data_IF_808770512324
#
_entry.id   IF_808770512324
#
_cell.length_a   1.000
_cell.length_b   1.000
_cell.length_c   1.000
_cell.angle_alpha   90.00
_cell.angle_beta   90.00
_cell.angle_gamma   90.00
#
_symmetry.space_group_name_H-M   'P 1'
#
loop_
_entity.id
_entity.type
_entity.pdbx_description
1 polymer ?
#
# COMPACT_ATOMS: atom_id res chain seq x y z
N UNK A 1 47.13 32.74 -26.11
CA UNK A 1 45.79 33.21 -26.68
C UNK A 1 45.52 32.08 -27.43
N UNK A 2 45.42 30.46 -26.65
CA UNK A 2 44.92 29.20 -27.31
C UNK A 2 43.91 28.65 -26.19
N UNK A 3 42.45 29.47 -26.18
CA UNK A 3 42.36 28.51 -24.86
C UNK A 3 40.32 28.81 -25.20
N UNK A 4 40.12 29.56 -26.33
CA UNK A 4 38.82 29.68 -26.31
C UNK A 4 37.90 29.18 -27.28
N UNK A 5 38.12 28.26 -28.04
CA UNK A 5 37.97 27.68 -29.90
C UNK A 5 37.25 26.28 -29.37
N UNK A 6 37.69 25.70 -28.22
CA UNK A 6 37.04 24.14 -28.15
C UNK A 6 35.81 23.94 -27.32
N UNK A 7 35.15 24.84 -26.57
CA UNK A 7 33.86 25.03 -26.33
C UNK A 7 32.97 24.69 -27.04
N UNK A 8 32.86 25.77 -28.04
CA UNK A 8 31.77 25.63 -28.87
C UNK A 8 31.69 24.45 -30.00
N UNK A 9 32.34 23.77 -30.26
CA UNK A 9 32.10 22.81 -31.20
C UNK A 9 31.12 21.45 -30.29
N UNK A 10 31.38 21.01 -28.86
CA UNK A 10 30.99 19.96 -28.34
C UNK A 10 28.87 20.42 -28.09
N UNK A 11 28.70 21.83 -27.85
CA UNK A 11 27.29 21.92 -28.12
C UNK A 11 26.64 21.70 -29.35
N UNK A 12 26.86 21.81 -30.59
CA UNK A 12 25.94 21.88 -31.56
C UNK A 12 25.92 20.05 -31.96
N UNK A 13 26.85 19.02 -31.80
CA UNK A 13 26.79 17.43 -31.83
C UNK A 13 25.64 16.80 -30.38
N UNK A 14 25.58 17.79 -29.62
CA UNK A 14 24.89 16.76 -28.74
C UNK A 14 22.78 17.39 -28.80
N UNK A 15 23.12 18.64 -29.53
CA UNK A 15 21.83 19.36 -29.93
C UNK A 15 21.01 18.37 -31.03
N UNK A 16 21.76 17.55 -31.85
CA UNK A 16 21.33 17.11 -32.69
C UNK A 16 20.68 15.22 -32.55
N UNK A 17 21.25 14.85 -31.13
CA UNK A 17 20.75 13.91 -31.44
C UNK A 17 19.47 13.52 -29.87
N UNK A 18 19.17 14.37 -29.34
CA UNK A 18 17.92 14.92 -28.70
C UNK A 18 16.88 14.99 -29.36
N UNK A 19 16.81 15.46 -30.45
CA UNK A 19 15.94 16.26 -31.15
C UNK A 19 15.45 14.79 -32.58
N UNK A 20 16.37 14.31 -32.69
CA UNK A 20 16.19 13.31 -33.70
C UNK A 20 15.39 12.39 -33.08
N UNK A 21 15.10 11.78 -31.66
CA UNK A 21 14.48 10.82 -31.14
C UNK A 21 13.28 11.01 -30.55
N UNK A 22 12.72 12.76 -30.53
CA UNK A 22 11.63 12.92 -30.06
C UNK A 22 10.61 13.37 -31.47
N UNK A 23 11.97 13.84 -32.73
CA UNK A 23 10.94 13.46 -33.78
C UNK A 23 10.89 12.11 -34.76
N UNK A 24 11.12 10.90 -34.50
CA UNK A 24 10.72 10.06 -35.41
C UNK A 24 9.56 9.18 -34.36
N UNK A 25 9.28 8.90 -33.35
CA UNK A 25 8.36 8.05 -32.24
C UNK A 25 6.89 8.68 -32.84
N UNK A 26 7.02 9.63 -33.58
CA UNK A 26 5.54 9.74 -34.39
C UNK A 26 4.99 9.15 -35.75
N UNK A 27 6.35 8.53 -36.36
CA UNK A 27 5.71 7.68 -37.45
C UNK A 27 5.91 6.06 -37.00
N UNK A 28 6.51 5.45 -36.38
CA UNK A 28 7.05 4.13 -36.02
C UNK A 28 5.69 3.21 -35.28
N UNK A 29 5.25 4.09 -34.14
CA UNK A 29 4.04 3.19 -33.55
C UNK A 29 4.36 2.77 -32.03
N UNK A 30 6.09 3.00 -31.67
CA UNK A 30 6.43 2.02 -30.63
C UNK A 30 6.35 3.23 -29.46
N UNK A 31 5.32 2.00 -28.31
CA UNK A 31 5.14 2.67 -27.26
C UNK A 31 6.73 2.05 -26.55
N UNK A 32 7.53 2.81 -25.65
CA UNK A 32 8.39 1.95 -24.22
C UNK A 32 7.78 1.32 -23.51
N UNK A 33 7.98 0.12 -23.14
CA UNK A 33 8.11 -0.61 -22.00
C UNK A 33 8.37 -0.06 -20.78
N UNK A 34 7.66 -0.26 -19.71
CA UNK A 34 8.04 -0.04 -18.64
C UNK A 34 9.26 -0.48 -18.00
N UNK A 35 10.08 -1.15 -18.45
CA UNK A 35 11.57 -1.49 -18.47
C UNK A 35 12.27 -0.87 -18.56
N UNK A 36 11.97 -0.46 -20.38
CA UNK A 36 12.96 1.15 -20.83
C UNK A 36 12.67 2.42 -19.89
N UNK A 37 11.28 2.67 -19.66
CA UNK A 37 11.81 4.13 -18.29
C UNK A 37 12.17 3.58 -17.04
N UNK A 38 12.49 2.25 -16.84
CA UNK A 38 12.92 2.22 -15.67
C UNK A 38 14.76 2.28 -15.30
N UNK A 39 14.98 1.40 -16.90
CA UNK A 39 16.33 1.49 -17.24
C UNK A 39 16.84 3.11 -17.51
N UNK A 40 16.04 4.14 -18.01
CA UNK A 40 16.58 5.61 -18.53
C UNK A 40 16.27 6.61 -16.98
N UNK A 41 15.89 6.11 -15.62
CA UNK A 41 15.75 6.61 -14.79
C UNK A 41 17.04 6.26 -13.64
N UNK A 42 17.84 4.68 -14.14
CA UNK A 42 19.02 4.53 -13.45
C UNK A 42 20.55 5.20 -14.49
N UNK A 43 20.23 6.42 -15.42
CA UNK A 43 21.16 6.69 -16.07
C UNK A 43 21.85 8.39 -14.84
N UNK A 44 22.83 8.62 -14.59
CA UNK A 44 23.54 9.65 -13.72
C UNK A 44 23.32 10.70 -14.45
N UNK A 45 23.73 11.08 -15.30
CA UNK A 45 23.80 11.81 -16.96
C UNK A 45 22.58 12.74 -16.62
N UNK A 46 21.29 11.90 -16.92
CA UNK A 46 19.77 12.74 -16.81
C UNK A 46 19.60 13.53 -15.39
N UNK A 47 20.17 13.68 -14.31
CA UNK A 47 20.33 14.22 -12.77
C UNK A 47 21.17 15.55 -13.01
N UNK A 48 21.81 15.91 -13.78
CA UNK A 48 22.69 16.51 -13.99
C UNK A 48 22.51 17.94 -14.73
N UNK A 49 21.49 17.38 -15.78
CA UNK A 49 20.78 18.59 -16.60
C UNK A 49 19.75 19.34 -15.82
N UNK A 50 18.45 18.61 -15.01
CA UNK A 50 17.57 18.90 -14.12
C UNK A 50 18.09 20.14 -13.02
N UNK A 51 19.82 19.94 -12.85
CA UNK A 51 20.10 20.62 -12.02
C UNK A 51 20.86 21.99 -12.60
N UNK A 52 20.04 22.33 -13.75
CA UNK A 52 21.60 23.66 -14.58
C UNK A 52 20.51 24.79 -14.90
N UNK A 53 19.27 24.41 -14.29
CA UNK A 53 18.40 25.52 -14.55
C UNK A 53 17.85 26.73 -13.48
N UNK A 54 18.54 26.61 -12.50
CA UNK A 54 18.68 27.49 -11.56
C UNK A 54 17.67 27.22 -10.69
N UNK A 55 16.45 26.60 -11.21
CA UNK A 55 14.87 26.56 -10.34
C UNK A 55 15.00 25.24 -9.21
N UNK A 56 15.33 26.56 -7.79
CA UNK A 56 14.83 25.41 -6.94
C UNK A 56 13.60 24.37 -6.71
N UNK A 57 13.73 22.86 -7.41
CA UNK A 57 12.52 22.26 -6.94
C UNK A 57 11.92 22.64 -6.08
N UNK A 58 10.64 23.11 -6.25
CA UNK A 58 9.88 23.74 -5.25
C UNK A 58 9.34 22.24 -4.11
N UNK A 59 9.76 22.41 -3.02
CA UNK A 59 9.42 21.65 -1.96
C UNK A 59 7.83 21.83 -1.20
N UNK A 60 7.25 21.36 -2.18
CA UNK A 60 5.81 22.07 -1.82
C UNK A 60 4.75 20.47 -1.84
N UNK A 61 4.95 20.37 -0.30
CA UNK A 61 3.83 19.80 0.54
C UNK A 61 2.33 20.06 -0.44
N UNK A 62 1.78 18.67 -0.65
CA UNK A 62 0.82 18.50 -1.73
C UNK A 62 -0.77 19.41 -1.41
N UNK A 63 -0.86 20.10 -1.57
CA UNK A 63 -1.90 21.16 -1.82
C UNK A 63 -3.20 20.43 -1.20
N UNK A 64 -3.11 19.54 -2.11
CA UNK A 64 -4.87 18.93 -1.93
C UNK A 64 -4.62 17.43 -2.21
N UNK A 65 -5.75 16.78 -1.37
CA UNK A 65 -5.68 14.94 -1.24
C UNK A 65 -5.97 14.65 -3.07
N UNK A 66 -4.73 13.98 -3.65
CA UNK A 66 -4.60 13.11 -4.51
C UNK A 66 -5.24 11.61 -4.96
N UNK A 67 -6.43 11.68 -5.59
CA UNK A 67 -6.85 10.16 -5.50
C UNK A 67 -7.34 9.78 -7.03
N UNK A 68 -6.83 8.58 -7.47
CA UNK A 68 -6.71 8.24 -8.63
C UNK A 68 -7.28 6.38 -9.25
N UNK A 69 -7.92 6.05 -9.46
CA UNK A 69 -8.28 5.04 -10.06
C UNK A 69 -7.42 4.71 -11.29
N UNK A 70 -6.34 4.27 -11.66
CA UNK A 70 -5.80 3.75 -12.70
C UNK A 70 -5.04 2.42 -13.08
N UNK A 71 -4.77 1.66 -13.91
CA UNK A 71 -4.72 0.32 -14.49
C UNK A 71 -3.65 0.40 -14.44
N UNK A 72 -2.99 -0.91 -13.96
CA UNK A 72 -1.76 -1.48 -14.00
C UNK A 72 -1.23 -2.60 -14.48
N UNK A 73 -0.11 -2.76 -15.25
CA UNK A 73 0.38 -3.79 -16.22
C UNK A 73 0.74 -5.26 -15.07
N UNK A 74 1.17 -4.81 -13.82
CA UNK A 74 1.52 -5.47 -12.85
C UNK A 74 0.22 -5.80 -11.82
N UNK A 75 -1.23 -5.65 -12.11
CA UNK A 75 -2.05 -5.73 -11.28
C UNK A 75 -2.50 -7.34 -10.96
N UNK A 76 -2.57 -7.69 -9.60
CA UNK A 76 -2.85 -9.32 -9.52
C UNK A 76 -3.63 -10.06 -10.32
N UNK A 77 -4.43 -9.37 -11.16
CA UNK A 77 -5.56 -9.89 -11.96
C UNK A 77 -5.25 -9.15 -13.59
N UNK A 78 -5.83 -9.90 -14.21
CA UNK A 78 -5.76 -11.42 -14.60
C UNK A 78 -4.64 -12.16 -14.45
N UNK A 79 -5.12 -13.24 -14.30
CA UNK A 79 -3.72 -14.72 -13.63
C UNK A 79 -4.89 -15.54 -13.83
N UNK A 80 -3.71 -16.14 -14.70
CA UNK A 80 -3.99 -17.49 -15.61
C UNK A 80 -3.04 -18.72 -15.61
N UNK A 81 -2.34 -18.68 -14.08
CA UNK A 81 -1.15 -19.42 -13.83
C UNK A 81 -1.90 -20.83 -12.34
N UNK A 82 -1.57 -21.74 -11.74
CA UNK A 82 -1.66 -22.68 -11.05
C UNK A 82 -1.74 -22.10 -9.32
N UNK A 83 -2.80 -22.54 -8.81
CA UNK A 83 -3.36 -21.98 -7.61
C UNK A 83 -1.58 -23.22 -6.59
N UNK A 84 -1.59 -22.05 -5.69
CA UNK A 84 0.29 -22.85 -5.12
C UNK A 84 -0.48 -24.04 -3.93
N UNK A 85 0.31 -25.00 -4.64
CA UNK A 85 0.37 -25.62 -3.62
C UNK A 85 -0.80 -27.00 -4.07
N UNK A 86 -1.60 -27.03 -5.32
CA UNK A 86 -2.37 -27.82 -5.65
C UNK A 86 -2.12 -28.33 -6.76
N UNK A 87 -1.29 -27.39 -7.92
CA UNK A 87 -0.40 -27.57 -9.62
C UNK A 87 -2.05 -27.66 -10.17
N UNK A 88 -3.42 -27.32 -9.92
CA UNK A 88 -4.26 -26.67 -10.50
C UNK A 88 -4.50 -25.60 -11.28
N UNK A 89 -4.67 -25.58 -12.83
CA UNK A 89 -4.79 -24.19 -13.13
C UNK A 89 -5.93 -23.68 -12.29
N UNK A 90 -5.24 -21.76 -12.35
CA UNK A 90 -6.55 -21.12 -11.81
C UNK A 90 -7.89 -21.10 -12.05
N UNK A 91 -7.94 -20.53 -13.56
CA UNK A 91 -9.40 -20.98 -14.56
C UNK A 91 -9.39 -22.34 -14.77
N UNK A 92 -10.33 -23.06 -13.75
CA UNK A 92 -10.62 -24.62 -13.90
C UNK A 92 -11.51 -24.63 -14.34
N UNK A 93 -12.45 -23.54 -15.07
CA UNK A 93 -13.49 -23.84 -15.64
C UNK A 93 -13.69 -23.56 -17.09
N UNK A 94 -14.14 -24.08 -17.63
CA UNK A 94 -14.64 -23.19 -19.11
C UNK A 94 -16.68 -23.58 -19.09
N UNK A 95 -17.02 -22.40 -19.99
CA UNK A 95 -18.79 -23.00 -20.00
C UNK A 95 -18.58 -21.58 -21.51
N UNK A 96 -19.19 -21.52 -22.16
CA UNK A 96 -19.98 -21.06 -23.39
C UNK A 96 -18.47 -20.62 -23.90
N UNK A 97 -17.25 -20.65 -23.77
CA UNK A 97 -16.23 -20.06 -24.43
C UNK A 97 -15.52 -18.98 -23.38
N UNK A 98 -15.78 -19.14 -22.30
CA UNK A 98 -15.25 -18.18 -21.13
C UNK A 98 -14.73 -19.30 -19.97
N UNK A 99 -13.55 -18.49 -19.73
CA UNK A 99 -12.61 -19.07 -18.69
C UNK A 99 -13.40 -18.36 -17.29
N UNK A 100 -13.65 -19.58 -16.36
CA UNK A 100 -14.12 -19.07 -14.74
C UNK A 100 -12.76 -20.31 -13.87
N UNK A 101 -13.29 -19.84 -12.63
CA UNK A 101 -12.36 -19.91 -11.00
C UNK A 101 -13.33 -20.71 -10.34
N UNK A 102 -13.07 -21.90 -10.10
CA UNK A 102 -13.96 -22.63 -8.85
C UNK A 102 -13.41 -22.34 -7.36
N UNK A 103 -14.31 -21.10 -7.05
CA UNK A 103 -13.69 -20.42 -5.75
C UNK A 103 -14.22 -21.09 -4.36
N UNK A 104 -13.22 -21.80 -3.52
CA UNK A 104 -14.06 -22.15 -2.51
C UNK A 104 -15.47 -22.20 -1.66
N UNK A 105 -15.79 -20.64 -1.53
CA UNK A 105 -16.84 -20.17 -0.78
C UNK A 105 -18.33 -19.66 -1.55
N UNK A 106 -17.93 -19.34 -3.14
CA UNK A 106 -18.53 -18.19 -3.72
C UNK A 106 -19.08 -19.03 -5.20
N UNK A 107 -18.70 -20.35 -5.41
CA UNK A 107 -18.97 -21.18 -6.63
C UNK A 107 -18.26 -20.63 -7.98
N UNK A 108 -18.24 -20.78 -9.10
CA UNK A 108 -17.65 -20.36 -10.21
C UNK A 108 -18.15 -18.94 -10.67
N UNK A 109 -16.63 -17.69 -10.57
CA UNK A 109 -16.75 -16.79 -10.92
C UNK A 109 -15.65 -16.75 -12.62
N UNK A 110 -16.19 -15.89 -12.64
CA UNK A 110 -15.53 -15.84 -14.68
C UNK A 110 -14.54 -14.88 -14.13
N UNK A 111 -13.76 -14.98 -15.38
CA UNK A 111 -12.32 -13.94 -15.49
C UNK A 111 -12.46 -13.11 -16.19
N UNK A 112 -13.62 -13.06 -17.16
CA UNK A 112 -13.96 -11.48 -17.54
C UNK A 112 -14.87 -10.37 -16.66
N UNK A 113 -15.45 -11.00 -15.63
CA UNK A 113 -15.98 -10.12 -14.83
C UNK A 113 -15.44 -10.06 -13.43
N UNK A 114 -14.59 -10.76 -12.86
CA UNK A 114 -14.36 -10.78 -11.65
C UNK A 114 -12.49 -10.87 -11.50
N UNK A 115 -11.85 -11.42 -12.79
CA UNK A 115 -10.39 -11.82 -12.97
C UNK A 115 -9.71 -10.82 -13.99
N UNK A 116 -10.62 -9.65 -14.48
CA UNK A 116 -10.16 -8.97 -15.47
C UNK A 116 -9.91 -7.77 -14.91
N UNK A 117 -10.11 -6.96 -13.79
CA UNK A 117 -9.43 -5.60 -13.11
C UNK A 117 -7.90 -5.63 -13.03
N UNK A 118 -7.81 -5.12 -13.79
CA UNK A 118 -6.45 -4.51 -13.64
C UNK A 118 -6.10 -2.66 -12.71
N UNK A 119 -7.27 -2.47 -12.41
CA UNK A 119 -6.93 -0.66 -12.18
C UNK A 119 -6.88 -1.24 -10.23
N UNK A 120 -5.85 -0.29 -10.51
CA UNK A 120 -5.73 -0.21 -8.91
C UNK A 120 -5.98 1.93 -8.34
N UNK A 121 -5.87 1.40 -7.00
CA UNK A 121 -6.49 2.69 -6.41
C UNK A 121 -5.03 3.84 -5.52
N UNK A 122 -4.83 5.06 -6.02
CA UNK A 122 -3.56 5.53 -5.70
C UNK A 122 -4.28 7.17 -4.90
N UNK A 123 -3.66 6.93 -3.70
CA UNK A 123 -3.65 8.56 -2.87
C UNK A 123 -2.20 9.06 -2.48
N UNK A 124 -2.28 9.93 -2.80
CA UNK A 124 -1.44 10.97 -2.46
C UNK A 124 -2.35 12.13 -1.08
N UNK A 125 -1.90 11.69 -0.01
CA UNK A 125 -2.45 12.94 1.23
C UNK A 125 -2.26 14.29 1.18
N UNK A 126 -3.10 15.48 1.21
CA UNK A 126 -2.42 16.85 1.57
C UNK A 126 -1.15 16.92 2.39
N UNK A 127 -0.49 17.51 1.85
CA UNK A 127 0.41 17.94 3.31
C UNK A 127 1.72 16.73 2.85
N UNK A 128 1.52 15.84 1.95
CA UNK A 128 2.51 14.90 2.09
C UNK A 128 3.48 15.61 1.28
N UNK A 129 5.29 15.01 1.39
CA UNK A 129 5.84 15.58 1.59
C UNK A 129 6.99 14.57 1.09
N UNK A 130 7.38 14.18 -0.31
CA UNK A 130 8.10 13.53 -1.06
C UNK A 130 9.67 13.52 -0.20
N UNK A 131 10.20 15.08 0.04
CA UNK A 131 11.28 15.03 1.00
C UNK A 131 11.78 14.30 2.20
N UNK A 132 10.70 14.29 3.28
CA UNK A 132 10.39 13.66 4.08
C UNK A 132 10.14 12.26 4.04
N UNK A 133 10.72 11.49 5.09
CA UNK A 133 10.39 10.19 5.31
C UNK A 133 8.96 9.52 4.72
N UNK A 134 8.92 8.47 3.59
CA UNK A 134 8.05 8.21 2.86
C UNK A 134 7.45 6.99 3.40
N UNK A 135 6.01 6.60 3.55
CA UNK A 135 5.67 5.38 3.41
C UNK A 135 4.93 4.92 2.33
N UNK A 136 4.98 3.67 2.16
CA UNK A 136 3.28 3.49 0.86
C UNK A 136 2.89 2.43 2.32
N UNK A 137 1.16 2.98 2.28
CA UNK A 137 0.51 1.51 2.66
C UNK A 137 0.19 0.67 1.30
N UNK A 138 0.29 -0.40 1.61
CA UNK A 138 -0.33 -1.57 0.43
C UNK A 138 -1.56 -1.88 0.95
N UNK A 139 -3.09 -1.58 0.98
CA UNK A 139 -3.59 -2.05 1.34
C UNK A 139 -4.79 -3.20 0.52
N UNK A 140 -4.82 -4.14 1.25
CA UNK A 140 -5.35 -5.37 0.53
C UNK A 140 -6.95 -6.03 0.98
N UNK A 141 -7.84 -5.56 0.34
CA UNK A 141 -9.28 -4.85 0.56
C UNK A 141 -10.11 -6.94 0.47
N UNK A 142 -10.97 -7.09 1.48
CA UNK A 142 -11.84 -7.96 1.46
C UNK A 142 -12.60 -8.66 0.60
N UNK A 143 -12.99 -9.65 0.34
CA UNK A 143 -14.60 -10.40 -0.34
C UNK A 143 -15.42 -9.41 -0.94
N UNK A 144 -15.89 -9.41 -1.89
CA UNK A 144 -17.24 -8.99 -2.44
C UNK A 144 -16.82 -7.39 -2.19
N UNK A 145 -15.69 -6.97 -2.48
CA UNK A 145 -15.36 -5.34 -2.80
C UNK A 145 -14.92 -5.04 -3.90
N UNK A 146 -14.94 -3.40 -4.25
CA UNK A 146 -14.64 -2.91 -5.21
C UNK A 146 -13.83 -1.57 -4.41
N UNK A 147 -12.69 -0.90 -5.66
CA UNK A 147 -12.24 -0.24 -5.40
C UNK A 147 -12.81 1.18 -4.79
N UNK A 148 -13.91 1.71 -5.90
CA UNK A 148 -14.64 2.82 -5.46
C UNK A 148 -15.60 2.72 -4.61
N UNK A 149 -16.38 1.54 -4.64
CA UNK A 149 -17.69 1.30 -3.87
C UNK A 149 -17.39 0.75 -2.87
N UNK A 150 -15.87 0.22 -2.20
CA UNK A 150 -15.88 -0.46 -0.71
C UNK A 150 -14.56 0.63 -0.15
N UNK A 151 -13.45 0.63 -1.07
CA UNK A 151 -12.22 1.34 -0.46
C UNK A 151 -12.54 2.37 -0.34
N UNK A 152 -12.83 3.24 -1.46
CA UNK A 152 -12.71 4.57 -1.36
C UNK A 152 -14.19 5.41 -0.76
N UNK A 153 -15.12 4.01 -1.04
CA UNK A 153 -16.64 5.29 -0.21
C UNK A 153 -17.05 4.89 0.85
N UNK A 154 -16.89 3.64 0.91
CA UNK A 154 -17.48 2.79 2.49
C UNK A 154 -16.70 2.79 3.43
N UNK A 155 -15.62 2.51 3.28
CA UNK A 155 -14.31 2.08 4.08
C UNK A 155 -13.37 3.26 4.33
N UNK A 156 -13.54 4.29 3.22
CA UNK A 156 -13.09 5.48 3.74
C UNK A 156 -11.30 5.47 3.66
N UNK A 157 -10.54 4.37 3.21
CA UNK A 157 -9.31 4.15 3.42
C UNK A 157 -8.25 5.35 2.91
N UNK A 158 -8.16 5.93 1.77
CA UNK A 158 -7.52 6.87 1.62
C UNK A 158 -8.04 8.16 2.36
N UNK A 159 -9.11 8.23 3.03
CA UNK A 159 -9.31 9.14 4.10
C UNK A 159 -8.70 9.21 5.49
N UNK A 160 -8.49 7.84 5.54
CA UNK A 160 -8.14 7.17 6.69
C UNK A 160 -6.24 7.42 7.11
N UNK A 161 -5.81 7.26 5.59
CA UNK A 161 -4.70 7.05 5.68
C UNK A 161 -4.13 8.80 5.45
N UNK A 162 -4.72 9.51 4.65
CA UNK A 162 -4.86 10.97 5.42
C UNK A 162 -4.90 11.70 6.41
N UNK A 163 -5.92 10.88 7.46
CA UNK A 163 -6.28 11.72 8.81
C UNK A 163 -5.63 11.00 9.75
N UNK A 164 -4.37 10.08 9.17
CA UNK A 164 -3.57 9.48 9.45
C UNK A 164 -2.10 10.44 10.74
N UNK A 165 -2.61 10.97 9.52
CA UNK A 165 -1.62 12.52 9.73
C UNK A 165 0.07 11.95 9.03
N UNK A 166 0.42 10.75 8.88
CA UNK A 166 1.41 10.02 8.84
C UNK A 166 1.83 10.30 7.32
N UNK A 167 3.29 10.63 7.17
CA UNK A 167 3.50 11.19 5.58
C UNK A 167 3.37 9.25 4.68
N UNK A 168 2.62 9.63 3.64
CA UNK A 168 2.56 8.54 3.58
C UNK A 168 1.45 8.36 2.44
N UNK A 169 1.93 7.46 1.54
CA UNK A 169 0.50 7.47 0.14
C UNK A 169 0.23 6.21 0.21
N UNK A 170 -1.22 5.72 -0.34
CA UNK A 170 -1.59 4.42 -0.44
C UNK A 170 -1.83 3.84 -1.70
N UNK A 171 -1.96 2.79 -1.87
CA UNK A 171 -1.74 2.03 -3.02
C UNK A 171 -2.50 0.46 -2.61
N UNK A 172 -3.62 0.58 -3.30
CA UNK A 172 -4.59 -0.46 -3.35
C UNK A 172 -5.01 -1.15 -4.75
N UNK A 173 -4.54 -2.28 -4.70
CA UNK A 173 -5.02 -3.44 -6.39
C UNK A 173 -6.15 -3.75 -5.80
N UNK A 174 -7.20 -3.81 -6.85
CA UNK A 174 -8.36 -4.26 -7.21
C UNK A 174 -7.82 -5.96 -7.01
N UNK A 175 -8.53 -6.69 -6.38
CA UNK A 175 -8.62 -8.22 -5.89
C UNK A 175 -9.90 -8.56 -6.55
N UNK A 176 -10.15 -10.11 -6.61
CA UNK A 176 -11.29 -9.96 -7.02
C UNK A 176 -12.58 -9.44 -6.61
N UNK A 177 -13.45 -8.85 -8.16
CA UNK A 177 -14.39 -8.02 -7.93
C UNK A 177 -15.40 -8.36 -7.80
N UNK A 178 -16.29 -8.06 -6.70
CA UNK A 178 -17.63 -8.63 -6.23
C UNK A 178 -17.74 -10.31 -6.21
N UNK A 179 -16.15 -10.89 -5.43
CA UNK A 179 -16.54 -12.34 -5.07
C UNK A 179 -15.95 -12.81 -3.73
N UNK A 180 -16.45 -13.46 -3.27
CA UNK A 180 -16.35 -14.31 -2.39
C UNK A 180 -15.18 -15.36 -2.36
N UNK A 181 -13.83 -14.74 -2.83
CA UNK A 181 -12.68 -14.83 -3.20
C UNK A 181 -11.56 -14.26 -2.68
N UNK A 182 -10.50 -15.29 -1.95
CA UNK A 182 -9.70 -14.53 -0.95
C UNK A 182 -7.60 -14.26 -2.40
N UNK A 183 -8.18 -15.57 -3.64
CA UNK A 183 -6.71 -15.64 -4.51
C UNK A 183 -6.60 -14.44 -4.45
N UNK A 184 -4.98 -14.68 -4.43
CA UNK A 184 -3.75 -13.98 -4.54
C UNK A 184 -3.82 -13.05 -6.10
N UNK A 185 -4.12 -13.74 -7.18
CA UNK A 185 -3.66 -13.57 -7.98
C UNK A 185 -2.12 -14.28 -8.81
N UNK A 186 -1.77 -12.72 -9.37
CA UNK A 186 -0.10 -12.56 -9.44
C UNK A 186 0.88 -12.44 -8.36
N UNK A 187 0.32 -11.86 -7.51
CA UNK A 187 0.89 -12.09 -5.96
C UNK A 187 1.29 -13.68 -5.43
N UNK A 188 0.85 -14.90 -6.22
CA UNK A 188 1.11 -16.01 -6.26
C UNK A 188 2.75 -16.06 -6.86
N UNK A 189 3.13 -15.19 -7.53
CA UNK A 189 4.21 -15.82 -8.81
C UNK A 189 5.07 -15.06 -7.78
N UNK A 190 7.06 -15.78 -7.31
CA UNK A 190 7.81 -15.24 -7.08
C UNK A 190 8.12 -13.91 -7.67
N UNK A 191 8.36 -12.72 -6.82
CA UNK A 191 8.29 -11.49 -7.18
C UNK A 191 7.70 -10.51 -7.40
N UNK A 192 6.12 -11.00 -7.63
CA UNK A 192 5.45 -10.21 -8.62
C UNK A 192 5.00 -8.89 -7.70
N UNK A 193 4.82 -8.87 -6.21
CA UNK A 193 4.96 -7.84 -5.62
C UNK A 193 5.73 -6.53 -5.63
N UNK A 194 7.19 -7.10 -5.99
CA UNK A 194 8.18 -5.99 -6.22
C UNK A 194 8.09 -5.52 -7.70
N UNK A 195 7.51 -6.44 -8.13
CA UNK A 195 7.03 -5.93 -9.92
C UNK A 195 6.06 -4.59 -9.41
N UNK A 196 5.01 -5.09 -9.26
CA UNK A 196 3.41 -4.36 -8.69
C UNK A 196 3.96 -3.04 -8.25
N UNK A 197 4.65 -3.18 -7.20
CA UNK A 197 5.91 -1.62 -6.11
C UNK A 197 6.42 -1.12 -7.25
N UNK A 198 7.13 -1.41 -8.15
CA UNK A 198 7.75 -0.88 -8.48
C UNK A 198 6.84 0.01 -10.04
N UNK A 199 6.00 -0.54 -10.43
CA UNK A 199 5.15 0.22 -10.82
C UNK A 199 4.59 1.51 -10.33
N UNK A 200 3.87 0.77 -9.19
CA UNK A 200 3.52 1.72 -8.07
C UNK A 200 4.18 3.20 -8.36
N UNK A 201 5.19 2.80 -8.03
CA UNK A 201 6.18 3.98 -7.49
C UNK A 201 6.09 4.78 -8.74
N UNK A 202 6.23 4.65 -9.82
CA UNK A 202 5.89 5.42 -11.37
C UNK A 202 4.81 5.84 -11.50
N UNK A 203 3.81 5.27 -11.21
CA UNK A 203 2.53 5.60 -10.99
C UNK A 203 2.23 6.49 -10.08
N UNK A 204 2.86 6.41 -8.84
CA UNK A 204 2.68 7.52 -7.67
C UNK A 204 3.30 9.12 -7.87
N UNK A 205 4.59 8.68 -8.73
CA UNK A 205 5.14 10.03 -9.45
C UNK A 205 4.44 10.64 -10.56
N UNK A 206 3.70 10.22 -10.88
CA UNK A 206 2.65 10.89 -12.20
C UNK A 206 1.76 11.52 -11.63
N UNK A 207 1.15 10.34 -10.47
CA UNK A 207 -0.01 11.44 -9.69
C UNK A 207 0.58 12.57 -9.02
N UNK A 208 2.21 12.41 -8.86
CA UNK A 208 2.41 13.62 -7.79
C UNK A 208 2.73 14.80 -9.20
N UNK A 209 2.84 14.47 -9.94
CA UNK A 209 3.62 15.61 -10.77
C UNK A 209 5.00 15.55 -10.91
N UNK A 210 5.88 14.93 -10.28
CA UNK A 210 7.37 15.03 -9.96
C UNK A 210 7.89 13.84 -10.35
N UNK A 211 8.26 14.11 -11.66
CA UNK A 211 9.37 12.61 -12.03
C UNK A 211 10.70 12.00 -11.14
N UNK A 212 10.88 13.51 -9.95
CA UNK A 212 12.06 12.86 -9.34
C UNK A 212 11.47 12.41 -8.26
N UNK A 213 10.59 11.95 -7.86
CA UNK A 213 9.41 11.48 -6.61
C UNK A 213 9.27 10.24 -6.93
N UNK A 214 9.34 9.55 -8.07
CA UNK A 214 9.82 8.08 -8.62
C UNK A 214 10.80 7.08 -7.89
N UNK A 215 12.18 7.65 -7.75
CA UNK A 215 13.08 6.93 -6.70
C UNK A 215 12.88 7.06 -5.37
N UNK A 216 11.76 8.30 -5.26
CA UNK A 216 11.67 8.06 -3.54
C UNK A 216 10.51 6.77 -2.78
N UNK A 217 9.63 7.13 -3.84
CA UNK A 217 8.78 5.75 -3.91
C UNK A 217 9.21 4.27 -3.97
N UNK A 218 10.19 4.19 -4.89
CA UNK A 218 11.05 2.94 -5.28
C UNK A 218 11.37 2.64 -4.01
N UNK A 219 12.24 3.17 -3.27
CA UNK A 219 13.05 2.87 -2.16
C UNK A 219 12.02 2.89 -1.10
N UNK A 220 10.97 3.72 -0.61
CA UNK A 220 9.78 3.74 0.26
C UNK A 220 9.77 2.23 1.32
N UNK A 221 9.78 2.57 2.47
CA UNK A 221 9.45 1.19 3.18
C UNK A 221 8.04 1.34 2.76
N UNK A 222 7.37 -0.19 3.38
CA UNK A 222 5.98 -0.61 2.99
C UNK A 222 5.25 -1.44 4.39
N UNK A 223 4.16 -0.74 4.49
CA UNK A 223 3.20 -1.54 5.21
C UNK A 223 2.13 -2.06 4.46
N UNK A 224 2.05 -3.45 4.49
CA UNK A 224 0.86 -4.05 3.96
C UNK A 224 -0.19 -4.06 5.28
N UNK A 225 -1.78 -3.33 4.73
CA UNK A 225 -2.75 -3.74 5.43
C UNK A 225 -3.56 -4.43 5.36
N UNK A 226 -4.23 -5.61 5.44
CA UNK A 226 -5.07 -6.43 5.28
C UNK A 226 -6.11 -6.26 5.42
N UNK A 227 -7.47 -6.67 4.99
CA UNK A 227 -8.46 -7.27 5.50
C UNK A 227 -9.22 -7.88 5.18
N UNK A 228 -9.99 -8.58 5.74
CA UNK A 228 -11.21 -9.91 5.65
C UNK A 228 -10.20 -10.75 4.40
N UNK A 229 -10.65 -11.01 3.25
CA UNK A 229 -10.26 -11.80 2.30
C UNK A 229 -8.95 -10.94 1.59
N UNK A 230 -8.39 -10.27 1.86
CA UNK A 230 -7.05 -9.69 1.58
C UNK A 230 -5.71 -10.03 2.65
N UNK A 231 -6.14 -11.31 3.51
CA UNK A 231 -5.37 -11.94 4.15
C UNK A 231 -4.20 -12.44 3.22
N UNK A 232 -4.69 -13.40 2.36
CA UNK A 232 -4.42 -14.33 1.80
C UNK A 232 -3.34 -13.64 0.63
N UNK A 233 -3.30 -12.54 -0.17
CA UNK A 233 -2.52 -11.90 -1.11
C UNK A 233 -1.51 -11.27 -0.02
N UNK A 234 -1.31 -10.92 1.28
CA UNK A 234 -0.93 -10.35 2.25
C UNK A 234 0.63 -11.55 2.76
N UNK A 235 -0.09 -12.79 3.03
CA UNK A 235 0.57 -14.24 3.45
C UNK A 235 1.50 -14.33 1.94
N UNK A 236 0.79 -14.48 0.83
CA UNK A 236 1.85 -14.40 -0.15
C UNK A 236 3.15 -13.31 -0.21
N UNK A 237 2.54 -12.44 -0.50
CA UNK A 237 3.46 -11.00 -0.42
C UNK A 237 4.34 -11.24 0.42
N UNK A 238 4.47 -11.75 1.66
CA UNK A 238 5.21 -11.92 2.62
C UNK A 238 6.39 -12.59 2.10
N UNK A 239 5.79 -14.34 2.17
CA UNK A 239 6.32 -15.12 1.51
C UNK A 239 7.33 -15.32 0.22
N UNK A 240 6.30 -14.92 -0.58
CA UNK A 240 7.16 -15.19 -2.14
C UNK A 240 7.30 -13.29 -2.52
N UNK A 241 6.77 -12.32 -2.31
CA UNK A 241 6.91 -11.10 -3.00
C UNK A 241 7.65 -10.80 -3.37
N UNK A 242 9.02 -10.84 -2.54
CA UNK A 242 10.64 -10.45 -3.05
C UNK A 242 10.70 -9.10 -2.44
N UNK A 243 9.77 -8.26 -1.40
CA UNK A 243 9.86 -7.20 -1.00
C UNK A 243 10.72 -7.32 0.76
N UNK A 244 11.03 -7.96 1.24
CA UNK A 244 11.14 -8.27 2.66
C UNK A 244 11.62 -7.16 3.04
N UNK A 245 12.98 -6.68 2.20
CA UNK A 245 13.92 -5.51 3.18
C UNK A 245 13.22 -4.17 2.74
N UNK A 246 12.03 -3.92 2.25
CA UNK A 246 11.07 -2.96 2.34
C UNK A 246 10.21 -2.75 3.43
N UNK A 247 9.87 -3.85 3.84
CA UNK A 247 8.54 -4.29 4.77
C UNK A 247 9.05 -3.50 6.16
N UNK A 248 8.17 -2.48 6.79
CA UNK A 248 8.46 -1.90 7.66
C UNK A 248 7.26 -2.12 8.54
N UNK A 249 6.41 -3.30 8.22
CA UNK A 249 5.13 -3.63 8.68
C UNK A 249 3.91 -4.52 8.30
N UNK A 250 3.01 -5.07 8.94
CA UNK A 250 1.90 -5.85 8.80
C UNK A 250 0.82 -5.13 9.72
N UNK A 251 -0.62 -5.10 9.26
CA UNK A 251 -1.69 -4.62 10.05
C UNK A 251 -3.00 -5.93 9.14
N UNK A 252 -3.35 -6.62 10.01
CA UNK A 252 -4.16 -6.78 9.54
C UNK A 252 -5.64 -7.20 10.89
N UNK A 253 -6.81 -6.29 9.52
CA UNK A 253 -7.75 -5.90 10.20
C UNK A 253 -8.66 -7.00 10.00
N UNK A 254 -9.39 -7.45 10.99
CA UNK A 254 -10.10 -8.90 11.11
C UNK A 254 -9.97 -9.93 9.78
N UNK A 255 -8.59 -10.30 9.65
CA UNK A 255 -7.90 -10.76 8.55
C UNK A 255 -7.53 -12.29 8.42
N UNK A 256 -7.02 -12.45 9.54
CA UNK A 256 -6.62 -13.90 10.00
C UNK A 256 -7.27 -15.18 10.05
N UNK A 257 -7.63 -15.28 8.21
CA UNK A 257 -8.29 -16.36 8.44
C UNK A 257 -7.98 -17.75 7.94
N UNK A 258 -6.36 -17.48 7.91
CA UNK A 258 -5.53 -19.06 7.74
C UNK A 258 -4.04 -17.94 7.46
N UNK A 259 -3.00 -19.13 6.81
CA UNK A 259 -2.27 -18.76 6.61
C UNK A 259 -1.00 -18.26 7.89
N UNK A 260 -1.39 -19.03 9.20
CA UNK A 260 -0.74 -17.94 10.42
C UNK A 260 1.08 -18.86 10.23
N UNK A 261 1.45 -19.82 10.04
CA UNK A 261 2.59 -20.59 9.81
C UNK A 261 3.47 -18.81 8.72
N UNK A 262 3.04 -18.32 7.51
CA UNK A 262 3.58 -17.92 6.64
C UNK A 262 3.78 -16.36 7.76
N UNK A 263 2.03 -16.04 8.31
CA UNK A 263 2.49 -14.67 9.12
C UNK A 263 4.07 -15.06 10.12
N UNK A 264 3.87 -15.88 10.89
CA UNK A 264 4.77 -16.36 11.75
C UNK A 264 6.17 -16.19 11.39
N UNK A 265 6.36 -16.99 10.13
CA UNK A 265 7.61 -16.74 9.75
C UNK A 265 8.08 -15.52 9.23
N UNK A 266 6.66 -14.56 8.82
CA UNK A 266 7.38 -13.00 8.55
C UNK A 266 8.06 -12.52 10.20
N UNK A 267 7.36 -12.81 10.68
CA UNK A 267 7.77 -12.24 12.10
C UNK A 267 8.77 -12.80 12.71
N UNK A 268 9.43 -14.16 12.51
CA UNK A 268 10.78 -14.92 13.12
C UNK A 268 11.53 -14.26 11.99
N UNK A 269 11.10 -13.92 10.67
CA UNK A 269 12.86 -13.45 9.69
C UNK A 269 12.93 -12.25 9.45
N UNK A 270 11.83 -11.11 10.50
CA UNK A 270 12.02 -9.36 10.03
C UNK A 270 11.92 -8.69 11.48
N UNK A 271 12.76 -9.11 12.52
CA UNK A 271 12.50 -8.71 13.75
C UNK A 271 12.34 -7.19 13.88
N UNK A 272 12.70 -6.54 12.12
CA UNK A 272 13.07 -5.19 12.62
C UNK A 272 11.44 -4.43 12.52
N UNK A 273 10.64 -5.36 11.74
CA UNK A 273 9.02 -4.93 10.89
C UNK A 273 8.65 -4.99 12.52
N UNK A 274 7.20 -4.39 12.44
CA UNK A 274 6.12 -4.53 13.67
C UNK A 274 4.95 -5.45 13.02
N UNK A 275 4.03 -6.37 13.44
CA UNK A 275 3.40 -7.11 13.54
C UNK A 275 1.92 -6.67 14.22
N UNK A 276 0.68 -6.13 13.84
CA UNK A 276 -0.29 -6.04 14.05
C UNK A 276 -1.59 -6.70 13.79
N UNK A 277 -2.19 -7.72 14.74
CA UNK A 277 -3.06 -8.46 14.05
C UNK A 277 -4.44 -7.62 14.78
N UNK A 278 -5.72 -7.26 14.57
CA UNK A 278 -6.89 -6.95 15.24
C UNK A 278 -7.91 -7.99 14.67
N UNK A 279 -8.85 -8.52 15.66
CA UNK A 279 -9.84 -9.63 15.45
C UNK A 279 -10.96 -9.49 15.63
N UNK A 280 -12.00 -9.81 15.26
CA UNK A 280 -13.38 -10.00 15.69
C UNK A 280 -13.39 -11.13 16.48
N UNK A 281 -14.65 -11.80 16.93
CA UNK A 281 -14.91 -13.28 17.03
C UNK A 281 -14.80 -14.07 15.88
N UNK A 282 -14.47 -13.96 14.61
CA UNK A 282 -14.58 -14.84 13.64
C UNK A 282 -13.09 -14.87 13.47
N UNK A 283 -12.05 -13.89 13.80
CA UNK A 283 -10.73 -14.55 13.60
C UNK A 283 -9.94 -14.69 14.83
N UNK A 284 -10.30 -14.58 15.82
CA UNK A 284 -9.97 -14.40 17.43
C UNK A 284 -9.62 -15.64 17.65
N UNK A 285 -10.03 -17.39 16.95
CA UNK A 285 -9.22 -18.26 17.41
C UNK A 285 -8.03 -18.92 16.44
N UNK A 286 -7.94 -18.11 15.40
CA UNK A 286 -6.81 -17.87 14.47
C UNK A 286 -5.81 -16.98 15.12
N UNK A 287 -5.77 -16.03 15.11
CA UNK A 287 -5.11 -14.90 15.94
C UNK A 287 -4.69 -15.66 17.46
N UNK A 288 -5.38 -16.56 18.05
CA UNK A 288 -4.44 -16.98 19.20
C UNK A 288 -3.50 -18.27 18.69
N UNK A 289 -4.12 -18.53 17.78
CA UNK A 289 -2.90 -20.00 17.04
C UNK A 289 -1.41 -19.03 16.81
N UNK A 290 -1.94 -17.79 16.15
CA UNK A 290 -0.58 -17.36 15.65
C UNK A 290 0.08 -16.72 17.23
N UNK A 291 -0.48 -16.34 17.98
CA UNK A 291 0.43 -15.75 18.61
C UNK A 291 0.70 -16.69 20.11
N UNK A 292 0.39 -17.68 20.05
CA UNK A 292 1.14 -19.26 20.09
C UNK A 292 2.04 -19.98 19.58
N UNK A 293 2.10 -19.37 18.18
CA UNK A 293 3.71 -19.42 17.11
C UNK A 293 4.94 -18.85 17.43
N UNK A 294 4.30 -17.84 17.85
CA UNK A 294 5.23 -16.60 17.95
C UNK A 294 5.65 -16.01 19.30
N UNK A 295 4.78 -16.54 20.52
CA UNK A 295 5.27 -16.56 21.57
C UNK A 295 6.92 -16.59 22.05
N UNK A 296 7.54 -17.08 21.61
CA UNK A 296 9.55 -17.15 21.70
C UNK A 296 10.22 -16.01 20.98
N UNK A 297 9.33 -14.91 19.99
CA UNK A 297 10.23 -14.18 19.23
C UNK A 297 10.19 -13.00 19.75
N UNK A 298 9.56 -12.73 21.16
CA UNK A 298 9.64 -10.85 21.61
C UNK A 298 8.42 -11.09 22.71
N UNK A 299 8.44 -9.46 22.78
CA UNK A 299 7.28 -10.08 23.73
C UNK A 299 6.38 -9.44 22.94
N UNK A 300 5.36 -9.83 23.48
CA UNK A 300 3.66 -9.65 22.58
C UNK A 300 2.95 -8.84 23.51
N UNK A 301 2.41 -7.85 22.87
CA UNK A 301 1.35 -6.84 23.46
C UNK A 301 -0.25 -7.13 23.26
N UNK A 302 -0.92 -7.00 23.96
CA UNK A 302 -2.02 -6.44 24.01
C UNK A 302 -2.46 -5.15 23.80
N UNK A 303 -4.21 -5.25 23.51
CA UNK A 303 -5.10 -4.27 23.07
C UNK A 303 -4.33 -3.04 22.02
N UNK A 304 -4.90 -1.70 21.98
CA UNK A 304 -4.54 -0.47 21.02
C UNK A 304 -3.47 -0.21 21.27
N UNK A 305 -1.94 0.22 20.35
CA UNK A 305 -1.25 0.72 20.96
C UNK A 305 -1.07 2.17 21.06
N UNK A 306 -0.06 2.64 22.20
CA UNK A 306 0.01 4.38 22.12
C UNK A 306 1.13 4.75 20.97
N UNK A 307 2.10 3.78 20.55
CA UNK A 307 3.14 4.08 19.87
C UNK A 307 3.65 2.84 19.03
N UNK A 308 4.13 2.54 17.63
CA UNK A 308 4.32 1.45 17.35
C UNK A 308 6.30 1.83 16.93
N UNK A 309 6.74 0.74 17.67
CA UNK A 309 8.09 1.10 17.14
C UNK A 309 8.26 -0.59 16.12
N UNK A 310 9.60 -0.42 15.43
CA UNK A 310 10.05 -1.60 14.65
C UNK A 310 10.03 -2.69 15.59
N UNK A 311 9.60 -3.89 15.07
CA UNK A 311 9.51 -5.49 15.94
C UNK A 311 8.63 -5.31 16.59
N UNK A 312 7.67 -4.05 17.24
CA UNK A 312 6.46 -4.60 18.12
C UNK A 312 5.65 -5.63 17.17
N UNK A 313 5.09 -6.01 17.90
CA UNK A 313 3.84 -7.67 18.41
C UNK A 313 2.72 -7.16 18.65
N UNK A 314 1.58 -7.45 18.12
CA UNK A 314 0.72 -7.05 19.15
C UNK A 314 -0.45 -7.76 18.75
N UNK A 315 -1.34 -8.23 19.34
CA UNK A 315 -2.64 -8.97 19.10
C UNK A 315 -3.77 -7.59 19.71
N UNK A 316 -4.70 -7.68 19.11
CA UNK A 316 -6.05 -6.94 19.56
C UNK A 316 -7.22 -7.59 19.28
N UNK A 317 -7.97 -7.50 20.00
CA UNK A 317 -9.79 -8.00 20.34
C UNK A 317 -10.56 -7.17 19.99
N UNK A 318 -11.55 -6.97 19.47
CA UNK A 318 -12.56 -6.49 19.58
C UNK A 318 -13.86 -7.37 19.80
N UNK A 319 -14.47 -8.12 20.46
CA UNK A 319 -14.79 -8.91 20.25
C UNK A 319 -16.66 -8.35 20.22
N UNK A 320 -17.32 -7.07 20.41
CA UNK A 320 -18.37 -6.55 19.87
C UNK A 320 -18.51 -6.08 18.45
N UNK A 321 -17.59 -5.85 17.62
CA UNK A 321 -17.37 -5.68 16.07
C UNK A 321 -17.90 -6.73 15.47
N UNK A 322 -18.55 -6.33 14.34
CA UNK A 322 -19.71 -7.06 13.17
C UNK A 322 -18.19 -7.03 11.74
N UNK A 323 -17.78 -8.58 11.60
CA UNK A 323 -16.92 -8.36 10.18
C UNK A 323 -16.75 -7.07 9.59
N UNK A 324 -17.91 -6.89 8.69
CA UNK A 324 -18.59 -5.91 7.41
C UNK A 324 -18.03 -4.53 7.80
N UNK A 325 -17.89 -4.13 9.03
CA UNK A 325 -17.79 -2.68 9.70
C UNK A 325 -16.46 -2.67 10.20
N UNK A 326 -15.50 -3.52 10.10
CA UNK A 326 -14.68 -3.83 11.10
C UNK A 326 -13.03 -2.58 10.59
N UNK A 327 -13.18 -2.14 9.51
CA UNK A 327 -12.81 -1.27 9.13
C UNK A 327 -12.91 0.37 9.07
N UNK A 328 -14.28 0.63 9.31
CA UNK A 328 -14.82 1.86 9.62
C UNK A 328 -15.11 1.91 11.12
N UNK A 329 -15.02 0.72 11.95
CA UNK A 329 -15.28 0.41 13.66
C UNK A 329 -15.07 -0.56 13.55
N UNK A 330 -14.23 -0.38 15.17
CA UNK A 330 -13.80 -2.10 15.69
C UNK A 330 -14.06 -1.09 17.05
N UNK A 331 -12.15 -1.32 17.97
CA UNK A 331 -12.10 -0.90 19.27
C UNK A 331 -12.21 0.60 19.27
N UNK A 332 -12.23 1.14 18.06
CA UNK A 332 -12.24 2.54 17.68
C UNK A 332 -12.96 2.81 15.94
N UNK A 333 -13.84 4.15 16.42
CA UNK A 333 -13.63 4.77 14.82
C UNK A 333 -12.69 4.83 14.00
N UNK A 334 -12.47 4.22 12.82
CA UNK A 334 -11.64 4.62 11.98
C UNK A 334 -10.24 3.75 12.08
N UNK A 335 -10.32 2.32 12.09
CA UNK A 335 -9.19 1.35 12.96
C UNK A 335 -7.88 1.68 12.17
N UNK A 336 -7.97 1.76 10.79
CA UNK A 336 -6.51 1.59 10.16
C UNK A 336 -5.64 3.25 10.36
N UNK A 337 -6.83 4.31 10.66
CA UNK A 337 -6.07 6.10 10.54
C UNK A 337 -5.93 5.60 12.28
N UNK A 338 -6.23 5.19 13.16
CA UNK A 338 -6.02 4.37 14.64
C UNK A 338 -4.53 4.33 14.70
N UNK A 339 -4.63 3.08 13.90
CA UNK A 339 -2.89 2.14 14.04
C UNK A 339 -2.09 3.37 13.11
N UNK A 340 -2.17 3.67 12.18
CA UNK A 340 -0.90 4.52 11.24
C UNK A 340 -0.76 5.46 12.09
N UNK A 341 -1.63 6.27 12.70
CA UNK A 341 -1.20 7.67 13.81
C UNK A 341 -0.11 7.16 14.39
N UNK A 342 -0.05 6.03 14.81
CA UNK A 342 0.78 5.71 16.10
C UNK A 342 2.24 4.92 15.65
N UNK A 343 2.41 5.10 14.17
CA UNK A 343 3.66 4.32 13.69
C UNK A 343 4.72 5.51 13.60
N UNK A 344 5.94 4.94 14.42
CA UNK A 344 6.84 5.68 14.72
C UNK A 344 7.82 6.08 13.19
N UNK A 345 8.77 7.23 13.51
CA UNK A 345 10.31 7.55 12.84
C UNK A 345 9.88 8.17 11.33
N UNK A 346 8.09 8.39 11.19
CA UNK A 346 7.85 9.29 10.17
C UNK A 346 7.49 10.98 10.27
N UNK A 347 7.38 11.53 9.64
CA UNK A 347 7.28 12.95 10.34
C UNK A 347 5.44 12.77 10.09
N UNK A 348 5.01 13.96 10.69
CA UNK A 348 3.22 14.67 10.02
C UNK A 348 3.03 15.77 9.43
N UNK A 349 2.09 15.12 8.34
CA UNK A 349 1.90 16.21 7.66
C UNK A 349 1.22 17.29 8.63
N UNK A 350 1.26 18.48 8.55
CA UNK A 350 0.68 19.74 9.24
C UNK A 350 -0.79 19.71 8.51
N UNK A 351 -1.51 19.65 9.55
CA UNK A 351 -2.83 19.64 9.33
C UNK A 351 -2.97 20.88 9.30
N UNK A 352 -2.77 21.14 8.11
CA UNK A 352 -2.79 22.96 7.70
C UNK A 352 -4.20 23.20 7.67
N UNK A 353 -5.30 23.66 8.76
CA UNK A 353 -6.71 24.44 9.15
C UNK A 353 -7.58 22.95 9.13
N UNK A 354 -7.64 22.90 10.82
CA UNK A 354 -8.82 22.43 11.41
C UNK A 354 -9.26 24.17 12.20
N UNK A 355 -8.49 25.13 12.16
CA UNK A 355 -8.95 25.62 13.01
C UNK A 355 -9.61 26.53 12.41
N UNK A 356 -11.23 26.17 12.15
CA UNK A 356 -12.01 27.02 12.05
C UNK A 356 -13.19 26.31 13.05
N UNK A 357 -13.36 27.52 13.86
CA UNK A 357 -13.70 25.47 15.38
C UNK A 357 -15.22 25.64 15.68
N UNK A 358 -15.14 24.13 15.80
CA UNK A 358 -15.97 23.87 16.93
C UNK A 358 -15.14 22.79 17.50
N UNK A 359 -14.81 22.73 18.61
CA UNK A 359 -14.20 21.65 18.89
C UNK A 359 -15.27 20.62 20.37
N UNK A 360 -15.87 19.98 20.00
CA UNK A 360 -17.00 19.56 21.05
C UNK A 360 -15.99 18.25 22.50
N UNK A 361 -16.22 19.48 23.54
CA UNK A 361 -15.41 19.03 24.70
C UNK A 361 -16.12 17.27 24.92
N UNK A 362 -15.63 16.18 24.38
CA UNK A 362 -15.50 15.09 25.77
C UNK A 362 -14.36 14.45 25.43
N UNK A 363 -13.59 14.52 26.43
CA UNK A 363 -13.00 13.08 27.18
C UNK A 363 -11.73 13.95 27.34
N UNK A 364 -11.76 14.43 28.95
CA UNK A 364 -10.67 14.55 30.09
C UNK A 364 -11.53 14.24 31.78
N UNK A 365 -12.20 13.00 31.47
CA UNK A 365 -12.40 12.16 32.62
C UNK A 365 -11.52 12.07 33.88
N UNK A 366 -11.09 12.90 34.43
CA UNK A 366 -10.02 13.35 35.49
C UNK A 366 -10.99 12.93 36.94
N UNK A 367 -11.38 11.97 37.40
CA UNK A 367 -11.49 11.83 38.57
C UNK A 367 -10.50 12.61 39.59
N UNK A 368 -10.99 13.63 40.49
CA UNK A 368 -10.93 13.97 41.53
C UNK A 368 -11.57 14.00 42.78
N UNK A 369 -10.94 13.50 43.53
CA UNK A 369 -11.83 13.28 44.87
C UNK A 369 -11.22 14.52 45.83
N UNK A 370 -12.04 14.37 46.62
CA UNK A 370 -11.65 15.79 47.90
C UNK A 370 -13.25 16.32 48.64
N UNK A 371 -13.24 15.71 49.65
CA UNK A 371 -13.96 16.20 50.64
C UNK A 371 -15.24 17.05 51.28
N UNK A 372 -16.70 16.44 51.59
CA UNK A 372 -17.07 16.76 52.89
C UNK A 372 -16.99 18.56 52.99
N UNK A 373 -18.44 18.72 52.88
CA UNK A 373 -19.21 19.58 54.14
C UNK A 373 -21.17 19.21 54.49
N UNK A 374 -21.64 18.70 55.62
CA UNK A 374 -22.79 19.02 55.94
C UNK A 374 -23.22 20.72 56.20
N UNK A 375 -24.10 21.00 56.15
CA UNK A 375 -25.26 20.48 57.45
C UNK A 375 -26.49 19.77 57.22
#
# INVERSE_FOLDING_TARGET
>A
MRLACRRLACHRLVCHRLAAALLFAGLAGWSPTSADAAEALRDPGALRLARADGREPGHLAVAETLTRIVAFETAPFPYRGTIPGTGKPFLDVERDGRLGHTAPRGGVYFEDRTYSDRRVLLSIPRGFDPARPTLIVLYLHGNEARLDRDVRDRQGVARQVAASGLNAVLVAPQLAVDALDSSAGRFWEPGHLKLFLEEAAVQLARLHGDPVSAQRFATAPVVIAAYSGGYLPAAFGLEVGGVSDRLAGVILLDALFGEEERFARFIARRRNAFFIAAASPATASAQRRLAGMVAGTGPIQSGPPRRIEPGDIRFIEAPGTEHRDFVTRAWTAEPLRAVLARISGYPRAELIGALDGTVDPIITGAARAGDAKRP
#
